data_IF_132704851324
#
_entry.id   IF_132704851324
#
_cell.length_a   1.000
_cell.length_b   1.000
_cell.length_c   1.000
_cell.angle_alpha   90.00
_cell.angle_beta   90.00
_cell.angle_gamma   90.00
#
_symmetry.space_group_name_H-M   'P 1'
#
loop_
_entity.id
_entity.type
_entity.pdbx_description
1 polymer ?
#
# COMPACT_ATOMS: atom_id res chain seq x y z
N UNK A 1 5.11 16.27 -6.28
CA UNK A 1 5.92 15.47 -5.37
C UNK A 1 5.38 13.93 -6.11
N UNK A 2 6.70 13.47 -5.81
CA UNK A 2 6.78 11.75 -6.72
C UNK A 2 5.74 10.93 -6.51
N UNK A 3 4.89 10.86 -5.81
CA UNK A 3 3.83 10.46 -4.76
C UNK A 3 2.49 10.05 -5.32
N UNK A 4 2.50 11.97 -5.65
CA UNK A 4 0.96 12.68 -5.66
C UNK A 4 0.05 11.60 -6.48
N UNK A 5 0.62 10.89 -7.83
CA UNK A 5 -0.52 10.50 -8.58
C UNK A 5 -1.33 9.26 -7.61
N UNK A 6 -0.35 8.75 -7.27
CA UNK A 6 -0.54 7.21 -6.50
C UNK A 6 -1.49 7.64 -5.10
N UNK A 7 -1.10 8.72 -4.44
CA UNK A 7 -1.86 9.47 -3.49
C UNK A 7 -3.40 9.93 -4.04
N UNK A 8 -3.22 10.48 -5.14
CA UNK A 8 -4.66 10.42 -5.20
C UNK A 8 -6.03 9.71 -5.42
N UNK A 9 -5.36 8.51 -6.41
CA UNK A 9 -5.79 7.14 -6.73
C UNK A 9 -6.37 6.61 -5.52
N UNK A 10 -5.28 6.62 -4.66
CA UNK A 10 -5.49 6.05 -3.18
C UNK A 10 -7.10 6.40 -2.24
N UNK A 11 -6.68 7.67 -2.50
CA UNK A 11 -7.55 9.00 -2.11
C UNK A 11 -9.39 9.07 -2.46
N UNK A 12 -9.06 8.49 -3.88
CA UNK A 12 -10.33 7.72 -4.20
C UNK A 12 -10.94 6.77 -3.93
N UNK A 13 -10.26 5.87 -4.36
CA UNK A 13 -10.38 4.43 -4.01
C UNK A 13 -10.56 4.60 -2.59
N UNK A 14 -10.68 5.23 -1.46
CA UNK A 14 -11.13 5.41 -0.15
C UNK A 14 -12.06 6.04 0.21
N UNK A 15 -12.90 6.67 -0.97
CA UNK A 15 -13.49 7.79 -0.83
C UNK A 15 -14.64 7.22 -1.66
N UNK A 16 -14.67 6.18 -1.97
CA UNK A 16 -15.49 4.79 -2.88
C UNK A 16 -15.95 4.18 -1.71
N UNK A 17 -15.53 3.49 -0.96
CA UNK A 17 -15.53 2.77 0.36
C UNK A 17 -16.52 3.57 1.36
N UNK A 18 -16.06 4.63 1.62
CA UNK A 18 -16.78 5.48 2.39
C UNK A 18 -17.51 6.02 2.09
N UNK A 19 -18.09 6.27 0.88
CA UNK A 19 -19.48 6.80 0.27
C UNK A 19 -20.19 5.72 -0.03
N UNK A 20 -20.24 4.04 -0.16
CA UNK A 20 -20.20 3.02 -0.08
C UNK A 20 -21.13 3.04 0.87
N UNK A 21 -22.91 2.60 0.56
CA UNK A 21 -23.63 1.79 1.18
C UNK A 21 -23.81 0.77 2.20
N UNK A 22 -23.26 -0.31 0.85
CA UNK A 22 -22.90 -1.28 1.77
C UNK A 22 -21.07 -2.08 1.05
N UNK A 23 -20.62 -3.22 1.54
CA UNK A 23 -19.52 -3.41 1.09
C UNK A 23 -19.32 -4.87 0.19
N UNK A 24 -20.30 -4.45 -0.70
CA UNK A 24 -20.02 -6.31 -1.51
C UNK A 24 -18.75 -6.40 -2.26
N UNK A 25 -18.44 -7.59 -2.87
CA UNK A 25 -17.56 -8.39 -4.03
C UNK A 25 -17.25 -7.61 -5.20
N UNK A 26 -17.92 -6.89 -5.67
CA UNK A 26 -18.09 -5.98 -6.85
C UNK A 26 -17.20 -4.88 -6.45
N UNK A 27 -17.53 -3.95 -5.55
CA UNK A 27 -17.02 -3.10 -5.23
C UNK A 27 -15.49 -3.16 -4.56
N UNK A 28 -15.13 -4.27 -3.89
CA UNK A 28 -14.03 -5.07 -3.62
C UNK A 28 -13.29 -5.43 -4.87
N UNK A 29 -13.60 -5.67 -5.64
CA UNK A 29 -13.03 -6.15 -7.25
C UNK A 29 -12.65 -4.38 -7.90
N UNK A 30 -13.85 -4.08 -8.10
CA UNK A 30 -13.16 -2.50 -8.13
C UNK A 30 -12.03 -1.65 -7.45
N UNK A 31 -11.65 -1.63 -6.23
CA UNK A 31 -11.09 -0.79 -5.58
C UNK A 31 -9.82 -1.62 -5.97
N UNK A 32 -9.57 -2.76 -5.67
CA UNK A 32 -8.11 -3.62 -5.79
C UNK A 32 -7.82 -3.37 -7.58
N UNK A 33 -8.70 -3.41 -8.15
CA UNK A 33 -7.89 -2.63 -9.44
C UNK A 33 -7.74 -1.48 -9.82
N UNK A 34 -8.11 -0.69 -9.15
CA UNK A 34 -7.80 1.19 -9.04
C UNK A 34 -6.60 0.99 -8.19
N UNK A 35 -6.35 0.64 -7.12
CA UNK A 35 -4.91 0.73 -6.16
C UNK A 35 -3.97 -0.53 -7.66
N UNK A 36 -4.04 -1.50 -7.75
CA UNK A 36 -3.03 -2.11 -8.61
C UNK A 36 -2.64 -1.31 -10.26
N UNK A 37 -3.66 -0.56 -10.56
CA UNK A 37 -3.03 0.31 -11.57
C UNK A 37 -2.45 1.56 -10.74
N UNK A 38 -2.63 1.96 -10.03
CA UNK A 38 -2.13 3.43 -9.08
C UNK A 38 -0.72 2.83 -8.98
N UNK A 39 -0.18 1.67 -8.61
CA UNK A 39 1.18 1.17 -8.13
C UNK A 39 1.65 1.06 -9.07
N UNK A 40 1.02 0.25 -10.32
CA UNK A 40 1.91 0.21 -11.55
C UNK A 40 2.16 1.93 -12.35
N UNK A 41 1.45 2.61 -12.61
CA UNK A 41 1.50 3.42 -12.35
C UNK A 41 2.55 5.09 -11.87
N UNK A 42 3.07 4.13 -10.74
CA UNK A 42 3.76 4.76 -9.56
C UNK A 42 4.89 3.81 -9.91
N UNK A 43 5.28 3.20 -10.81
CA UNK A 43 6.55 2.61 -11.16
C UNK A 43 6.89 1.62 -9.93
N UNK A 44 5.91 1.03 -9.62
CA UNK A 44 6.11 -0.06 -8.54
C UNK A 44 6.20 -1.35 -9.79
N UNK A 45 7.55 -1.96 -9.00
CA UNK A 45 7.31 -3.41 -9.20
C UNK A 45 5.98 -4.14 -9.44
N UNK A 46 5.61 -4.75 -11.00
CA UNK A 46 4.54 -5.35 -11.14
C UNK A 46 3.90 -6.57 -10.54
N UNK A 47 5.12 -7.43 -10.50
CA UNK A 47 5.17 -8.56 -9.64
C UNK A 47 4.45 -8.37 -7.90
N UNK A 48 5.05 -6.96 -7.33
CA UNK A 48 4.69 -6.78 -6.37
C UNK A 48 3.72 -6.48 -6.31
N UNK A 49 3.04 -5.06 -6.77
CA UNK A 49 1.83 -5.01 -6.49
C UNK A 49 0.57 -5.66 -7.23
N UNK A 50 0.38 -6.69 -7.94
CA UNK A 50 -0.09 -8.36 -7.91
C UNK A 50 0.28 -8.82 -6.76
N UNK A 51 0.72 -9.18 -6.06
CA UNK A 51 0.76 -10.02 -5.19
C UNK A 51 0.07 -9.32 -4.22
N UNK A 52 -0.07 -7.74 -4.04
CA UNK A 52 -0.54 -6.97 -3.20
C UNK A 52 -1.56 -7.01 -3.12
N UNK A 53 -2.13 -6.75 -4.37
CA UNK A 53 -3.79 -6.68 -4.64
C UNK A 53 -4.59 -8.01 -4.76
N UNK A 54 -3.84 -8.80 -5.06
CA UNK A 54 -4.56 -10.46 -4.58
C UNK A 54 -4.54 -10.52 -3.37
N UNK A 55 -3.46 -10.54 -2.24
CA UNK A 55 -3.77 -10.60 -1.02
C UNK A 55 -5.03 -9.95 -0.61
N UNK A 56 -4.91 -8.58 -0.67
CA UNK A 56 -5.66 -7.44 -0.01
C UNK A 56 -7.56 -7.71 -0.25
N UNK A 57 -7.17 -8.22 -2.30
CA UNK A 57 -8.76 -8.93 -2.03
C UNK A 57 -9.08 -10.12 -1.13
N UNK A 58 -8.16 -11.35 -1.37
CA UNK A 58 -8.75 -12.41 -0.14
C UNK A 58 -8.99 -12.04 0.91
N UNK A 59 -7.91 -11.58 1.79
CA UNK A 59 -8.76 -10.89 2.89
C UNK A 59 -9.77 -9.61 3.13
N UNK A 60 -9.82 -9.37 2.13
CA UNK A 60 -11.44 -8.73 2.40
C UNK A 60 -12.71 -9.43 2.16
N UNK A 61 -12.65 -10.75 0.90
CA UNK A 61 -13.51 -11.14 0.98
C UNK A 61 -13.71 -12.39 2.41
N UNK A 62 -12.35 -12.50 2.72
CA UNK A 62 -12.30 -13.97 3.76
C UNK A 62 -12.47 -13.46 5.10
N UNK A 63 -11.61 -12.31 5.97
CA UNK A 63 -11.93 -12.02 7.15
C UNK A 63 -12.93 -11.51 7.62
N UNK A 64 -13.19 -12.21 8.33
CA UNK A 64 -14.43 -11.04 9.34
C UNK A 64 -13.92 -10.01 10.15
N UNK A 65 -14.87 -8.95 9.97
CA UNK A 65 -14.63 -7.77 11.00
C UNK A 65 -14.45 -7.62 12.07
N UNK A 66 -13.35 -7.12 12.94
CA UNK A 66 -13.32 -7.63 14.60
C UNK A 66 -14.68 -7.53 14.97
N UNK A 67 -14.95 -7.61 16.13
CA UNK A 67 -15.81 -6.87 17.08
C UNK A 67 -15.97 -5.76 17.00
N UNK A 68 -17.12 -4.88 16.54
CA UNK A 68 -16.87 -3.41 16.83
C UNK A 68 -16.90 -3.03 15.66
N UNK A 69 -16.20 -3.17 15.17
CA UNK A 69 -15.65 -3.00 13.43
C UNK A 69 -16.48 -2.79 12.68
N UNK A 70 -17.12 -1.91 11.55
CA UNK A 70 -17.83 -1.96 10.25
C UNK A 70 -17.39 -2.86 8.90
N UNK A 71 -18.19 -3.30 8.28
CA UNK A 71 -17.15 -3.79 6.94
C UNK A 71 -16.24 -2.84 6.55
N UNK A 72 -16.53 -1.34 6.68
CA UNK A 72 -15.63 -0.41 5.78
C UNK A 72 -14.83 -0.27 6.52
N UNK A 73 -15.05 0.35 7.39
CA UNK A 73 -13.24 0.18 8.24
C UNK A 73 -12.69 -1.01 8.30
N UNK A 74 -13.26 -2.19 8.19
CA UNK A 74 -12.12 -3.33 8.09
C UNK A 74 -11.47 -3.49 6.67
N UNK A 75 -12.17 -3.27 5.54
CA UNK A 75 -11.69 -2.89 4.30
C UNK A 75 -10.42 -1.97 4.36
N UNK A 76 -10.75 -0.37 4.83
CA UNK A 76 -9.66 0.41 4.94
C UNK A 76 -8.42 -0.17 5.81
N UNK A 77 -8.63 -0.58 6.88
CA UNK A 77 -7.79 -1.14 7.75
C UNK A 77 -6.72 -2.20 6.88
N UNK A 78 -7.33 -3.26 6.24
CA UNK A 78 -7.09 -4.67 5.41
C UNK A 78 -5.87 -3.29 4.40
N UNK A 79 -6.71 -2.37 3.67
CA UNK A 79 -5.58 -1.73 2.35
C UNK A 79 -4.50 -1.11 2.89
N UNK A 80 -4.59 -0.20 3.96
CA UNK A 80 -3.80 0.32 5.15
C UNK A 80 -2.24 -0.74 5.58
N UNK A 81 -3.08 -2.10 6.20
CA UNK A 81 -1.90 -3.13 6.58
C UNK A 81 -1.23 -3.55 5.25
N UNK A 82 -1.96 -3.89 3.94
CA UNK A 82 -1.17 -4.46 3.02
C UNK A 82 -0.06 -3.59 2.68
N UNK A 83 -0.44 -1.96 2.75
CA UNK A 83 0.38 -0.85 2.14
C UNK A 83 1.44 -0.69 2.92
N UNK A 84 1.13 -0.87 4.52
CA UNK A 84 2.68 -0.91 4.97
C UNK A 84 3.35 -2.00 5.44
N UNK A 85 3.14 -3.42 4.90
CA UNK A 85 3.83 -4.48 4.29
C UNK A 85 4.95 -4.34 3.50
N UNK A 86 4.83 -3.70 2.15
CA UNK A 86 5.30 -3.11 1.45
C UNK A 86 6.57 -2.60 1.50
N UNK A 87 6.49 -1.37 2.87
CA UNK A 87 7.69 -0.60 3.48
C UNK A 87 8.42 -1.20 4.21
N UNK A 88 8.05 -2.58 4.33
CA UNK A 88 9.05 -3.35 5.55
C UNK A 88 8.75 -2.98 6.69
N UNK A 89 9.89 -3.67 7.68
CA UNK A 89 9.88 -3.57 8.79
C UNK A 89 10.62 -2.27 9.55
N UNK A 90 10.24 -1.70 10.38
CA UNK A 90 11.15 -0.61 11.14
C UNK A 90 12.57 -1.49 11.85
N UNK A 91 13.34 -1.45 11.35
CA UNK A 91 14.85 -1.82 11.74
C UNK A 91 15.17 -0.02 12.90
N UNK A 92 16.21 -1.27 13.88
CA UNK A 92 16.41 -0.16 15.04
C UNK A 92 18.32 -0.33 14.25
N UNK A 93 18.06 1.05 14.31
CA UNK A 93 19.62 1.22 13.31
C UNK A 93 20.55 1.77 14.80
N UNK A 94 21.85 0.48 15.10
CA UNK A 94 22.37 1.22 16.30
C UNK A 94 23.51 1.95 16.61
N UNK A 95 23.35 2.86 17.46
CA UNK A 95 23.89 4.38 17.67
C UNK A 95 25.32 3.80 18.22
N UNK A 96 26.37 3.37 17.39
CA UNK A 96 27.68 3.35 17.88
C UNK A 96 28.69 3.59 16.55
N UNK A 97 29.84 3.36 17.29
CA UNK A 97 31.13 3.96 16.16
C UNK A 97 30.86 2.90 14.91
N UNK A 98 30.53 3.53 13.52
CA UNK A 98 30.46 2.62 12.63
C UNK A 98 31.28 3.09 11.43
N UNK A 99 32.07 2.58 10.33
CA UNK A 99 32.73 2.97 8.94
C UNK A 99 31.44 2.83 8.01
N UNK A 100 30.51 3.70 7.87
CA UNK A 100 29.70 3.30 6.49
C UNK A 100 30.38 3.81 5.08
N UNK A 101 30.30 2.43 4.46
CA UNK A 101 30.41 2.99 2.69
C UNK A 101 29.13 3.33 1.85
N UNK A 102 29.24 4.60 1.30
CA UNK A 102 27.85 5.38 0.39
C UNK A 102 28.62 4.32 -0.75
N UNK A 103 27.74 3.92 -1.67
CA UNK A 103 27.80 3.16 -2.82
C UNK A 103 26.41 3.30 -3.77
N UNK A 104 26.29 3.23 -4.94
CA UNK A 104 25.15 2.75 -5.37
C UNK A 104 25.34 3.51 -7.12
N UNK A 105 24.48 3.58 -7.98
CA UNK A 105 24.64 4.05 -9.27
C UNK A 105 25.19 5.54 -9.48
N UNK A 106 25.92 6.23 -10.46
CA UNK A 106 26.19 7.64 -10.90
C UNK A 106 25.22 8.35 -11.07
N UNK A 107 24.91 9.53 -10.01
CA UNK A 107 23.97 10.21 -10.32
C UNK A 107 23.13 10.59 -9.22
N UNK A 108 22.68 9.50 -8.34
CA UNK A 108 22.49 8.93 -7.09
C UNK A 108 22.44 9.81 -5.85
N UNK A 109 22.85 10.67 -6.19
CA UNK A 109 23.56 11.51 -4.70
C UNK A 109 24.08 10.72 -3.93
N UNK A 110 25.65 10.14 -4.28
CA UNK A 110 26.36 9.58 -3.42
C UNK A 110 26.97 10.35 -2.56
N UNK A 111 27.06 11.63 -3.66
CA UNK A 111 28.15 13.05 -2.28
C UNK A 111 27.57 14.08 -2.08
N UNK A 112 25.78 13.73 -2.26
CA UNK A 112 24.82 14.82 -1.91
C UNK A 112 24.27 14.21 -0.45
N UNK A 113 24.33 12.78 -0.26
CA UNK A 113 23.49 12.31 0.15
C UNK A 113 24.18 12.33 1.88
#
# INVERSE_FOLDING_TARGET
MVLEKLGGSLREALRKIAGASYVDESLIKEIVRDIQRALIQADANVQLALSITRELQRRALEDKPPPGMSPREHVVRIIYEELVKILGSSREIPIQKQRILLVGLYGQGKTTT
#
